data_IF_647203348884
#
_entry.id   IF_647203348884
#
_cell.length_a   1.000
_cell.length_b   1.000
_cell.length_c   1.000
_cell.angle_alpha   90.00
_cell.angle_beta   90.00
_cell.angle_gamma   90.00
#
_symmetry.space_group_name_H-M   'P 1'
#
loop_
_entity.id
_entity.type
_entity.pdbx_description
1 polymer ?
#
# COMPACT_ATOMS: atom_id res chain seq x y z
N UNK A 1 27.71 3.65 14.12
CA UNK A 1 26.65 3.12 14.91
C UNK A 1 25.22 3.33 14.23
N UNK A 2 24.92 4.18 13.56
CA UNK A 2 23.68 4.44 12.97
C UNK A 2 23.36 3.90 11.52
N UNK A 3 23.85 3.18 11.32
CA UNK A 3 23.90 1.88 10.12
C UNK A 3 23.58 1.45 10.11
N UNK A 4 23.58 0.69 11.24
CA UNK A 4 23.68 -0.82 12.09
C UNK A 4 22.50 -0.82 13.24
N UNK A 5 22.09 0.28 13.45
CA UNK A 5 20.92 1.17 13.86
C UNK A 5 19.72 0.80 12.94
N UNK A 6 19.52 1.22 11.94
CA UNK A 6 18.93 1.37 10.76
C UNK A 6 18.38 0.01 10.48
N UNK A 7 19.48 -1.22 10.05
CA UNK A 7 19.64 -2.45 10.19
C UNK A 7 18.62 -3.24 10.90
N UNK A 8 19.01 -3.15 12.64
CA UNK A 8 18.27 -3.55 13.56
C UNK A 8 17.04 -3.27 13.55
N UNK A 9 16.56 -1.91 13.06
CA UNK A 9 14.77 -1.57 13.24
C UNK A 9 14.02 -2.19 12.15
N UNK A 10 15.13 -2.32 11.09
CA UNK A 10 14.22 -2.83 10.00
C UNK A 10 14.10 -4.25 10.25
N UNK A 11 15.04 -5.37 11.20
CA UNK A 11 14.79 -6.51 11.90
C UNK A 11 13.80 -6.59 12.52
N UNK A 12 13.72 -6.01 13.37
CA UNK A 12 12.60 -6.18 14.70
C UNK A 12 11.46 -5.49 13.79
N UNK A 13 11.62 -4.61 13.10
CA UNK A 13 10.11 -3.90 12.01
C UNK A 13 9.25 -5.42 11.30
N UNK A 14 10.30 -5.73 11.41
CA UNK A 14 10.01 -7.67 10.12
C UNK A 14 9.35 -8.74 11.16
N UNK A 15 10.02 -8.49 12.51
CA UNK A 15 9.22 -9.55 13.39
C UNK A 15 8.10 -8.88 13.66
N UNK A 16 7.86 -8.01 14.09
CA UNK A 16 6.43 -7.21 14.19
C UNK A 16 5.51 -6.87 13.16
N UNK A 17 5.64 -7.26 12.13
CA UNK A 17 4.99 -7.84 11.14
C UNK A 17 4.90 -9.01 10.45
N UNK A 18 5.64 -10.00 11.30
CA UNK A 18 5.29 -11.14 11.08
C UNK A 18 4.35 -11.64 12.58
N UNK A 19 4.08 -10.93 13.76
CA UNK A 19 3.26 -11.27 14.89
C UNK A 19 1.81 -10.56 14.57
N UNK A 20 1.80 -9.47 13.72
CA UNK A 20 0.93 -8.71 12.98
C UNK A 20 0.62 -7.41 13.86
N UNK A 21 1.93 -6.71 14.29
CA UNK A 21 2.22 -5.68 14.85
C UNK A 21 2.60 -4.44 13.99
N UNK A 22 1.48 -4.50 13.12
CA UNK A 22 2.12 -3.46 11.73
C UNK A 22 2.10 -1.94 12.12
N UNK A 23 1.26 -1.72 13.31
CA UNK A 23 1.09 -0.07 14.43
C UNK A 23 2.97 -0.46 14.90
N UNK A 24 3.18 -1.22 15.82
CA UNK A 24 4.10 -1.10 15.92
C UNK A 24 5.73 -1.20 15.00
N UNK A 25 5.21 -1.37 13.85
CA UNK A 25 6.20 -1.59 12.69
C UNK A 25 6.31 -0.59 12.27
N UNK A 26 5.30 0.21 11.92
CA UNK A 26 5.17 1.77 11.37
C UNK A 26 5.97 2.45 12.28
N UNK A 27 5.16 2.49 13.85
CA UNK A 27 6.15 3.42 13.90
C UNK A 27 7.34 3.55 14.94
N UNK A 28 8.23 2.13 14.87
CA UNK A 28 9.41 1.81 15.02
C UNK A 28 10.52 2.33 13.94
N UNK A 29 9.98 2.01 12.56
CA UNK A 29 10.40 2.22 11.21
C UNK A 29 10.33 3.96 11.09
N UNK A 30 9.06 4.73 11.32
CA UNK A 30 8.81 5.84 11.54
C UNK A 30 9.97 7.21 11.98
N UNK A 31 10.18 6.39 13.54
CA UNK A 31 11.12 7.33 14.97
C UNK A 31 12.75 6.99 14.00
N UNK A 32 12.53 5.75 13.62
CA UNK A 32 13.93 5.54 12.90
C UNK A 32 14.30 6.50 12.05
N UNK A 33 13.49 6.63 10.98
CA UNK A 33 13.58 7.52 9.59
C UNK A 33 13.78 8.94 10.16
N UNK A 34 12.84 9.63 11.04
CA UNK A 34 12.90 10.67 11.66
C UNK A 34 14.24 11.11 12.59
N UNK A 35 15.41 9.79 13.19
CA UNK A 35 16.48 10.07 13.25
C UNK A 35 17.53 10.48 13.01
N UNK A 36 17.17 9.41 11.55
CA UNK A 36 18.16 9.40 10.13
C UNK A 36 18.44 11.05 9.85
N UNK A 37 17.28 11.39 9.59
CA UNK A 37 16.50 12.52 8.89
C UNK A 37 17.46 13.54 10.18
N UNK A 38 17.80 13.84 11.14
CA UNK A 38 18.00 14.74 11.79
C UNK A 38 19.89 14.85 11.95
N UNK A 39 19.86 13.92 12.04
CA UNK A 39 21.65 13.52 11.66
C UNK A 39 21.75 13.28 10.41
N UNK A 40 21.35 13.58 9.09
CA UNK A 40 21.59 13.96 7.89
C UNK A 40 22.10 12.52 7.10
N UNK A 41 22.07 11.13 7.63
CA UNK A 41 22.13 10.24 7.51
C UNK A 41 21.36 9.77 6.46
N UNK A 42 21.75 9.21 5.28
CA UNK A 42 20.76 8.52 4.17
C UNK A 42 20.49 7.76 4.67
N UNK A 43 19.11 7.63 4.34
CA UNK A 43 17.67 6.21 5.35
C UNK A 43 17.95 5.45 4.23
N UNK A 44 17.93 4.14 4.65
CA UNK A 44 18.22 2.73 3.52
C UNK A 44 16.57 2.37 2.82
N UNK A 45 17.26 2.45 1.56
CA UNK A 45 15.86 2.06 1.01
C UNK A 45 14.96 0.83 1.30
N UNK A 46 15.41 -0.26 2.20
CA UNK A 46 14.65 -1.27 2.17
C UNK A 46 13.75 -1.10 3.25
N UNK A 47 14.17 0.18 4.13
CA UNK A 47 13.73 0.72 5.47
C UNK A 47 12.41 1.87 5.23
N UNK A 48 12.94 2.32 3.76
CA UNK A 48 11.86 3.34 2.94
C UNK A 48 10.78 2.60 2.93
N UNK A 49 11.00 1.25 2.33
CA UNK A 49 10.12 0.63 1.30
C UNK A 49 9.33 0.09 2.66
N UNK A 50 9.84 -0.41 3.34
CA UNK A 50 9.05 -1.33 4.79
C UNK A 50 8.16 -0.39 5.41
N UNK A 51 8.66 0.53 5.72
CA UNK A 51 7.73 1.64 6.15
C UNK A 51 6.80 1.97 5.05
N UNK A 52 6.08 2.25 3.84
CA UNK A 52 5.64 2.59 3.02
C UNK A 52 4.56 1.65 3.12
N UNK A 53 4.63 0.35 2.85
CA UNK A 53 4.16 -1.27 2.84
C UNK A 53 3.11 -1.21 4.06
N UNK A 54 3.53 -1.02 4.99
CA UNK A 54 3.04 -0.75 6.35
C UNK A 54 2.16 0.19 6.67
N UNK A 55 2.51 1.65 6.36
CA UNK A 55 2.12 2.58 6.43
C UNK A 55 0.80 2.76 5.40
N UNK A 56 0.84 1.71 3.95
CA UNK A 56 0.01 1.55 3.01
C UNK A 56 -1.31 0.83 4.01
N UNK A 57 -1.03 -0.50 4.34
CA UNK A 57 -2.13 -1.08 4.66
C UNK A 57 -2.66 -0.42 6.36
N UNK A 58 -1.99 0.87 6.82
CA UNK A 58 -2.77 1.43 8.21
C UNK A 58 -3.91 2.17 7.37
N UNK A 59 -3.41 2.81 6.35
CA UNK A 59 -4.43 3.83 6.21
C UNK A 59 -5.31 3.35 5.52
N UNK A 60 -5.45 2.16 5.02
CA UNK A 60 -6.82 1.80 4.26
C UNK A 60 -8.00 1.95 5.32
N UNK A 61 -7.75 1.68 6.49
CA UNK A 61 -9.34 1.73 7.10
C UNK A 61 -9.58 3.15 7.24
N UNK A 62 -8.78 4.28 6.95
CA UNK A 62 -9.01 5.62 6.88
C UNK A 62 -10.25 5.74 5.60
N UNK A 63 -9.42 5.33 4.50
CA UNK A 63 -9.98 5.75 3.02
C UNK A 63 -11.48 5.17 3.00
N UNK A 64 -11.12 3.36 3.85
CA UNK A 64 -12.77 2.81 3.71
C UNK A 64 -13.93 4.15 4.53
N UNK A 65 -13.29 4.47 5.80
CA UNK A 65 -13.74 5.20 6.39
C UNK A 65 -14.48 6.54 5.85
N UNK A 66 -14.17 7.10 5.12
CA UNK A 66 -13.90 8.04 3.76
C UNK A 66 -15.13 7.72 3.06
N UNK A 67 -15.31 6.90 2.95
CA UNK A 67 -15.72 6.18 1.53
C UNK A 67 -15.29 6.33 0.30
N UNK A 68 -13.93 6.23 0.47
CA UNK A 68 -13.05 6.18 -0.94
C UNK A 68 -12.48 5.03 -0.97
N UNK A 69 -13.51 4.35 -1.92
CA UNK A 69 -13.14 2.71 -2.21
C UNK A 69 -11.96 2.30 -3.52
N UNK A 70 -11.63 3.32 -3.74
CA UNK A 70 -10.89 3.57 -4.85
C UNK A 70 -9.51 3.47 -4.27
N UNK A 71 -9.42 4.76 -3.67
CA UNK A 71 -7.91 4.46 -2.96
C UNK A 71 -8.09 3.43 -1.99
N UNK A 72 -9.00 3.31 -1.06
CA UNK A 72 -8.50 2.14 -0.54
C UNK A 72 -8.30 0.21 -0.82
N UNK A 73 -8.86 0.31 -1.92
CA UNK A 73 -8.69 -1.21 -3.18
C UNK A 73 -6.75 -0.85 -4.06
N UNK A 74 -6.88 0.70 -3.82
CA UNK A 74 -5.66 0.38 -4.51
C UNK A 74 -4.29 0.24 -3.85
N UNK A 75 -4.65 0.83 -2.80
CA UNK A 75 -3.51 0.42 -1.23
C UNK A 75 -3.77 -1.12 -0.69
N UNK A 76 -4.91 -1.53 -0.43
CA UNK A 76 -4.89 -3.24 -0.68
C UNK A 76 -4.01 -3.64 -1.90
N UNK A 77 -4.49 -3.80 -2.84
CA UNK A 77 -3.37 -4.41 -4.20
C UNK A 77 -2.08 -4.10 -4.00
N UNK A 78 -1.50 -3.21 -3.53
CA UNK A 78 -0.28 -3.21 -3.02
C UNK A 78 0.38 -3.99 -1.87
N UNK A 79 -0.62 -3.62 -0.99
CA UNK A 79 -0.41 -4.92 0.30
C UNK A 79 -0.18 -6.07 -0.36
N UNK A 80 -1.46 -6.52 -1.00
CA UNK A 80 -1.88 -8.05 -1.51
C UNK A 80 -0.78 -8.20 -2.55
N UNK A 81 0.03 -7.24 -3.45
CA UNK A 81 1.59 -8.18 -4.44
C UNK A 81 2.52 -8.03 -3.21
N UNK A 82 2.31 -7.69 -2.28
CA UNK A 82 3.56 -7.69 -1.12
C UNK A 82 3.25 -8.94 0.28
N UNK A 83 1.88 -9.35 -0.10
CA UNK A 83 1.33 -10.04 1.02
C UNK A 83 2.72 -11.45 1.86
N UNK A 84 3.40 -11.81 1.41
CA UNK A 84 4.51 -12.17 1.99
C UNK A 84 4.89 -11.50 3.10
N UNK A 85 5.06 -9.71 3.21
CA UNK A 85 5.14 -9.18 4.47
C UNK A 85 3.56 -8.89 5.45
N UNK A 86 2.85 -9.91 5.10
CA UNK A 86 1.63 -9.81 6.19
C UNK A 86 1.62 -10.86 6.77
N UNK A 87 2.19 -12.09 6.76
CA UNK A 87 2.06 -13.45 6.89
C UNK A 87 1.12 -13.71 8.17
N UNK A 88 0.88 -12.93 8.96
CA UNK A 88 -0.39 -13.43 9.91
C UNK A 88 -1.68 -12.95 9.10
N UNK A 89 -1.61 -12.03 8.93
CA UNK A 89 -2.86 -11.32 8.09
C UNK A 89 -3.50 -11.55 6.39
N UNK A 90 -2.89 -12.52 5.89
CA UNK A 90 -3.11 -13.14 4.41
C UNK A 90 -4.70 -12.87 4.11
N UNK A 91 -5.46 -13.63 4.89
CA UNK A 91 -6.59 -13.94 4.49
C UNK A 91 -7.23 -12.89 4.61
N UNK A 92 -7.60 -12.31 5.87
CA UNK A 92 -8.18 -10.92 6.54
C UNK A 92 -7.89 -9.42 4.99
N UNK A 93 -6.54 -9.86 4.28
CA UNK A 93 -5.99 -8.76 3.59
C UNK A 93 -6.90 -9.31 2.39
N UNK A 94 -6.73 -10.12 1.98
CA UNK A 94 -6.99 -10.93 0.67
C UNK A 94 -8.48 -10.78 0.56
N UNK A 95 -9.21 -11.07 1.48
CA UNK A 95 -11.03 -10.55 1.36
C UNK A 95 -10.94 -9.56 1.19
N UNK A 96 -10.52 -8.16 2.16
CA UNK A 96 -10.66 -7.08 2.20
C UNK A 96 -10.40 -6.75 0.58
N UNK A 97 -9.14 -6.94 -0.36
CA UNK A 97 -8.73 -6.64 -1.23
C UNK A 97 -9.67 -7.08 -2.27
N UNK A 98 -10.55 -8.56 -2.23
CA UNK A 98 -11.32 -9.04 -3.32
C UNK A 98 -12.96 -7.54 -2.97
N UNK A 99 -13.10 -7.68 -1.76
CA UNK A 99 -14.53 -7.04 -1.65
C UNK A 99 -14.23 -5.67 -2.12
N UNK A 100 -13.21 -5.09 -1.94
CA UNK A 100 -12.98 -3.51 -1.89
C UNK A 100 -12.93 -3.35 -3.57
N UNK A 101 -11.92 -4.38 -4.06
CA UNK A 101 -11.45 -3.92 -5.36
C UNK A 101 -12.98 -3.93 -6.49
N UNK A 102 -14.10 -4.65 -5.72
CA UNK A 102 -15.34 -5.25 -6.03
C UNK A 102 -16.28 -4.05 -6.31
N UNK A 103 -16.28 -3.20 -5.03
CA UNK A 103 -17.03 -2.22 -4.82
C UNK A 103 -16.26 -1.19 -5.91
N UNK A 104 -15.25 -0.91 -5.71
CA UNK A 104 -14.24 -0.05 -6.83
C UNK A 104 -14.11 0.09 -7.95
N UNK A 105 -15.16 -1.42 -8.60
CA UNK A 105 -14.68 -1.50 -10.22
C UNK A 105 -13.56 -2.37 -10.82
N UNK A 106 -12.72 -1.93 -10.12
CA UNK A 106 -11.54 -2.91 -10.57
C UNK A 106 -11.98 -4.70 -10.34
N UNK A 107 -12.74 -4.57 -11.65
CA UNK A 107 -13.45 -6.73 -11.24
C UNK A 107 -12.24 -7.21 -11.98
N UNK A 108 -11.25 -6.71 -12.65
CA UNK A 108 -9.95 -7.62 -13.05
C UNK A 108 -8.91 -7.96 -11.25
N UNK A 109 -8.74 -7.70 -11.02
CA UNK A 109 -8.03 -6.93 -9.62
C UNK A 109 -8.86 -8.13 -8.61
N UNK A 110 -10.30 -8.03 -8.25
CA UNK A 110 -10.63 -8.28 -7.62
C UNK A 110 -11.11 -9.81 -7.99
N UNK A 111 -11.27 -10.82 -9.65
CA UNK A 111 -11.02 -11.82 -9.72
C UNK A 111 -9.31 -12.35 -9.61
N UNK A 112 -8.80 -11.71 -10.07
CA UNK A 112 -7.70 -12.42 -9.56
C UNK A 112 -6.99 -12.97 -8.19
N UNK A 113 -7.50 -11.70 -7.04
CA UNK A 113 -7.48 -11.88 -5.67
C UNK A 113 -8.05 -13.02 -4.98
N UNK A 114 -9.45 -12.81 -5.72
CA UNK A 114 -10.30 -14.25 -5.29
C UNK A 114 -9.87 -15.09 -5.64
N UNK A 115 -9.29 -15.64 -7.04
CA UNK A 115 -8.56 -17.32 -7.42
C UNK A 115 -7.46 -17.10 -6.11
N UNK A 116 -6.38 -16.13 -6.05
CA UNK A 116 -5.76 -16.60 -5.39
C UNK A 116 -6.20 -16.93 -3.04
N UNK A 117 -7.28 -16.17 -3.14
CA UNK A 117 -7.76 -16.25 -1.87
C UNK A 117 -8.60 -17.84 -1.81
N UNK A 118 -9.28 -18.23 -2.48
CA UNK A 118 -10.20 -19.43 -2.86
C UNK A 118 -8.75 -21.03 -2.95
N UNK A 119 -7.74 -20.73 -3.23
CA UNK A 119 -6.75 -21.73 -3.13
C UNK A 119 -6.79 -22.53 -2.01
N UNK A 120 -6.95 -24.06 -1.74
CA UNK A 120 -6.52 -24.40 -0.54
C UNK A 120 -6.46 -24.46 0.77
N UNK A 121 -4.98 -23.50 0.50
CA UNK A 121 -4.65 -23.28 2.03
C UNK A 121 -5.47 -22.48 2.87
N UNK A 122 -5.67 -20.96 2.28
CA UNK A 122 -6.46 -19.90 2.34
C UNK A 122 -8.08 -20.32 2.43
N UNK A 123 -8.57 -21.34 1.72
CA UNK A 123 -10.07 -21.69 1.18
C UNK A 123 -10.79 -21.82 2.92
N UNK A 124 -10.73 -22.58 4.16
CA UNK A 124 -11.25 -22.94 4.75
C UNK A 124 -11.09 -21.80 6.14
N UNK A 125 -10.11 -20.89 5.95
CA UNK A 125 -10.12 -19.84 6.71
C UNK A 125 -11.06 -18.71 6.48
N UNK A 126 -11.25 -18.81 5.28
CA UNK A 126 -12.79 -17.67 4.76
C UNK A 126 -13.71 -17.88 5.41
N UNK A 127 -14.05 -16.91 6.31
CA UNK A 127 -15.29 -16.77 6.88
C UNK A 127 -17.20 -16.86 6.01
N UNK A 128 -17.73 -17.92 6.20
CA UNK A 128 -18.69 -18.46 5.11
C UNK A 128 -19.53 -17.21 4.49
N UNK A 129 -19.67 -16.08 5.27
CA UNK A 129 -20.21 -14.43 4.76
C UNK A 129 -19.63 -13.86 3.92
N UNK A 130 -18.34 -14.80 3.66
CA UNK A 130 -17.64 -13.38 2.51
C UNK A 130 -17.62 -14.56 1.70
N UNK A 131 -17.26 -16.16 1.81
CA UNK A 131 -16.92 -17.21 0.51
C UNK A 131 -17.83 -17.49 -0.17
N UNK A 132 -19.30 -17.56 -0.37
CA UNK A 132 -19.85 -17.62 -1.29
C UNK A 132 -20.00 -16.22 -2.33
N UNK A 133 -20.01 -15.02 -1.83
CA UNK A 133 -19.64 -14.00 -2.59
C UNK A 133 -18.60 -14.13 -3.21
N UNK A 134 -17.17 -14.76 -2.60
CA UNK A 134 -16.15 -14.57 -3.60
C UNK A 134 -16.22 -15.70 -4.51
N UNK A 135 -16.88 -16.52 -4.01
CA UNK A 135 -16.93 -17.93 -5.29
C UNK A 135 -17.85 -17.42 -6.19
N UNK A 136 -18.63 -16.58 -6.39
CA UNK A 136 -19.62 -16.19 -7.16
C UNK A 136 -18.99 -15.01 -8.29
N UNK A 137 -18.10 -14.45 -7.79
CA UNK A 137 -17.12 -13.45 -8.48
C UNK A 137 -16.31 -14.43 -9.45
N UNK A 138 -15.38 -15.45 -8.78
CA UNK A 138 -14.55 -16.16 -10.02
C UNK A 138 -15.44 -17.10 -10.73
N UNK A 139 -16.71 -17.43 -9.97
CA UNK A 139 -17.52 -17.99 -11.34
C UNK A 139 -18.31 -17.34 -12.52
N UNK A 140 -18.04 -15.82 -11.90
CA UNK A 140 -18.59 -14.60 -13.44
C UNK A 140 -17.23 -14.75 -13.92
N UNK A 141 -16.85 -15.53 -15.03
CA UNK A 141 -16.00 -15.12 -16.03
C UNK A 141 -16.47 -14.14 -16.64
N UNK A 142 -16.79 -12.83 -16.20
CA UNK A 142 -16.79 -11.47 -17.27
C UNK A 142 -15.58 -11.14 -18.13
N UNK A 143 -15.35 -10.97 -19.50
CA UNK A 143 -14.05 -11.12 -20.15
C UNK A 143 -13.73 -9.30 -19.88
N UNK A 144 -12.84 -9.33 -18.44
CA UNK A 144 -12.68 -7.93 -17.72
C UNK A 144 -11.52 -7.25 -18.88
N UNK A 145 -12.15 -6.50 -19.29
CA UNK A 145 -10.71 -5.55 -20.05
C UNK A 145 -10.24 -5.09 -19.13
N UNK A 146 -8.72 -3.88 -19.68
CA UNK A 146 -8.12 -3.77 -18.65
C UNK A 146 -8.57 -2.75 -17.72
N UNK A 147 -7.96 -3.08 -16.76
CA UNK A 147 -8.42 -1.67 -15.48
C UNK A 147 -7.35 -0.46 -16.08
N UNK A 148 -8.54 1.04 -16.09
CA UNK A 148 -7.81 2.01 -16.10
C UNK A 148 -7.25 2.43 -14.86
N UNK A 149 -6.14 2.90 -14.84
CA UNK A 149 -5.38 3.50 -13.71
C UNK A 149 -5.35 5.00 -14.30
N UNK A 150 -6.13 6.17 -12.89
CA UNK A 150 -5.52 7.06 -13.22
C UNK A 150 -4.27 7.64 -13.02
N UNK A 151 -4.12 8.45 -13.72
CA UNK A 151 -2.56 8.91 -14.32
C UNK A 151 -2.34 10.39 -13.96
N UNK A 152 -1.26 10.58 -13.30
CA UNK A 152 -0.61 12.20 -12.88
C UNK A 152 0.82 11.66 -13.50
N UNK A 153 1.55 13.42 -14.06
CA UNK A 153 2.73 13.40 -14.29
C UNK A 153 3.42 13.08 -13.48
N UNK A 154 4.92 12.06 -13.78
CA UNK A 154 5.79 11.97 -12.82
C UNK A 154 6.44 13.38 -12.71
N UNK A 155 6.83 13.60 -11.39
CA UNK A 155 7.22 14.84 -11.40
C UNK A 155 9.16 15.10 -11.25
N UNK A 156 9.60 14.30 -11.95
CA UNK A 156 11.29 14.30 -12.45
C UNK A 156 11.10 14.17 -14.28
N UNK A 157 10.03 13.67 -14.84
CA UNK A 157 10.22 13.75 -16.07
C UNK A 157 8.44 13.98 -17.13
N UNK A 158 7.74 14.29 -16.52
CA UNK A 158 6.63 15.24 -16.93
C UNK A 158 5.86 13.69 -17.53
N UNK A 159 6.21 12.66 -17.88
CA UNK A 159 5.44 11.65 -18.52
C UNK A 159 3.93 11.03 -17.53
N UNK A 160 3.43 10.66 -18.39
CA UNK A 160 2.37 10.19 -17.22
C UNK A 160 2.32 8.96 -16.82
N UNK A 161 2.19 8.86 -15.16
CA UNK A 161 2.49 7.47 -14.24
C UNK A 161 1.07 7.39 -13.38
N UNK A 162 0.87 5.83 -13.64
CA UNK A 162 -0.42 5.35 -12.87
C UNK A 162 -0.02 5.77 -11.34
N UNK A 163 -1.22 6.59 -10.42
CA UNK A 163 -1.49 7.45 -9.50
C UNK A 163 -0.77 6.54 -8.52
N UNK A 164 -0.89 4.93 -8.26
CA UNK A 164 -0.02 4.28 -7.20
C UNK A 164 1.08 3.85 -7.47
N UNK A 165 1.68 4.05 -8.65
CA UNK A 165 2.82 3.69 -9.19
C UNK A 165 4.13 4.65 -8.55
N UNK A 166 5.27 3.70 -7.82
CA UNK A 166 5.99 4.43 -7.27
C UNK A 166 7.56 5.19 -8.06
N UNK A 167 7.18 4.31 -8.90
CA UNK A 167 8.45 3.86 -9.70
C UNK A 167 8.26 4.43 -11.08
N UNK A 168 8.67 5.44 -12.07
CA UNK A 168 8.51 5.89 -13.14
C UNK A 168 8.22 5.41 -14.52
N UNK A 169 8.08 4.35 -14.90
CA UNK A 169 7.64 3.45 -16.59
C UNK A 169 9.10 3.76 -17.10
N UNK A 170 8.65 5.26 -17.64
CA UNK A 170 10.13 5.87 -18.44
C UNK A 170 11.46 6.05 -17.81
N UNK A 171 11.62 7.05 -16.53
CA UNK A 171 12.45 7.04 -16.58
C UNK A 171 13.21 6.29 -15.29
N UNK A 172 12.54 5.60 -14.73
CA UNK A 172 12.91 4.37 -13.93
C UNK A 172 13.13 5.12 -12.55
N UNK A 173 13.01 6.06 -12.16
CA UNK A 173 13.23 7.28 -10.33
C UNK A 173 11.89 6.69 -10.07
N UNK A 174 12.52 6.77 -8.74
CA UNK A 174 11.22 6.28 -7.41
C UNK A 174 10.88 7.53 -7.66
N UNK A 175 9.55 7.25 -7.34
CA UNK A 175 8.89 9.04 -6.92
C UNK A 175 8.27 8.61 -5.68
N UNK A 176 8.16 9.76 -4.31
CA UNK A 176 7.97 9.82 -3.39
C UNK A 176 6.60 9.57 -3.19
N UNK A 177 5.86 8.73 -1.63
CA UNK A 177 4.40 8.89 -2.10
C UNK A 177 3.69 10.25 -1.01
N UNK A 178 2.67 10.08 -1.34
CA UNK A 178 1.51 10.89 -0.63
C UNK A 178 1.70 10.37 1.18
N UNK A 179 1.62 10.68 1.89
CA UNK A 179 1.34 9.68 3.52
C UNK A 179 -0.08 9.52 3.40
N UNK A 180 -0.89 10.89 3.12
CA UNK A 180 -1.83 10.75 3.20
C UNK A 180 -2.57 9.52 2.28
N UNK A 181 -2.91 9.41 1.49
CA UNK A 181 -3.29 9.25 -0.19
C UNK A 181 -2.65 7.88 -0.05
N UNK A 182 -1.21 7.48 -0.28
CA UNK A 182 -0.28 7.02 -1.09
C UNK A 182 0.20 6.67 -2.23
N UNK A 183 -0.86 7.56 -2.58
CA UNK A 183 -0.76 8.21 -3.99
C UNK A 183 1.02 8.76 -4.35
N UNK A 184 1.77 8.62 -5.57
CA UNK A 184 2.74 9.37 -5.82
C UNK A 184 2.56 10.89 -5.69
N UNK A 185 3.75 11.53 -5.52
CA UNK A 185 3.60 13.10 -5.42
C UNK A 185 3.62 13.42 -6.98
N UNK A 186 2.59 14.15 -7.15
CA UNK A 186 2.96 15.60 -7.99
C UNK A 186 3.30 17.37 -8.02
N UNK A 187 4.13 17.40 -8.78
CA UNK A 187 4.95 18.34 -8.54
C UNK A 187 4.23 19.59 -8.19
N UNK A 188 3.51 19.89 -8.65
CA UNK A 188 2.71 21.09 -8.67
C UNK A 188 1.44 21.11 -7.62
N UNK A 189 1.49 20.01 -6.76
CA UNK A 189 0.57 19.88 -5.22
C UNK A 189 1.22 19.59 -4.81
N UNK A 190 2.87 19.47 -4.74
CA UNK A 190 3.95 19.01 -3.43
C UNK A 190 3.30 19.82 -2.56
N UNK A 191 3.63 19.24 -1.11
CA UNK A 191 3.93 19.81 -0.16
C UNK A 191 4.67 18.71 1.00
N UNK A 192 5.32 19.57 2.04
CA UNK A 192 5.59 18.63 3.25
C UNK A 192 4.97 18.67 4.14
N UNK A 193 4.59 17.76 5.45
CA UNK A 193 4.52 17.61 6.17
C UNK A 193 4.76 18.82 7.26
N UNK A 194 4.48 19.87 7.89
CA UNK A 194 5.46 20.49 8.79
C UNK A 194 5.98 20.01 10.59
N UNK A 195 5.00 18.54 10.43
CA UNK A 195 5.59 18.11 11.81
C UNK A 195 6.70 16.91 11.88
N UNK A 196 6.33 16.22 9.96
CA UNK A 196 7.50 14.92 10.40
C UNK A 196 8.11 15.42 8.49
N UNK A 197 8.00 16.09 8.16
CA UNK A 197 8.69 16.56 6.71
C UNK A 197 8.57 15.01 5.85
N UNK A 198 7.37 14.64 5.86
CA UNK A 198 6.81 13.40 4.47
C UNK A 198 6.16 13.98 3.89
N UNK A 199 6.11 13.50 2.16
CA UNK A 199 5.96 14.14 0.86
C UNK A 199 4.25 14.33 1.76
N UNK A 200 3.65 15.17 0.85
CA UNK A 200 2.26 15.26 0.94
C UNK A 200 1.38 15.50 -0.58
N UNK A 201 0.34 15.18 -1.16
CA UNK A 201 -0.59 16.28 -2.01
C UNK A 201 -0.95 17.41 -1.14
N UNK A 202 -1.06 18.42 -1.38
CA UNK A 202 -1.51 19.21 -0.42
C UNK A 202 -2.98 20.02 -0.91
N UNK A 203 -3.28 19.41 -1.65
CA UNK A 203 -4.81 19.40 -1.20
C UNK A 203 -5.72 18.37 -1.17
N UNK A 204 -5.18 17.62 -1.03
CA UNK A 204 -5.16 15.70 0.27
C UNK A 204 -4.81 16.40 1.96
N UNK A 205 -3.76 17.05 1.99
CA UNK A 205 -3.70 17.22 3.54
C UNK A 205 -4.56 18.13 4.27
N UNK A 206 -4.75 19.03 3.83
CA UNK A 206 -5.65 20.14 3.90
C UNK A 206 -7.24 19.23 4.54
N UNK A 207 -7.66 18.47 3.50
CA UNK A 207 -8.90 17.61 4.04
C UNK A 207 -9.18 17.14 5.02
#
# INVERSE_FOLDING_TARGET
MYPSAAKTATIIAREEQNRGNYRMARDLLFTMTQELKQQRIRIPAEMVNNLMLVHSYLIVKMHIKRDDQNTAARLLIRVADNISRFPSHVVPILTSTVITCSKAGLRHSAFNYAVMLLRPENRKKIDEKYRKRIEAIVRKQEKTGSEVDNKSLCPHCDQPTAEFDLTCGECKNIIPYCVVTGRHIIADDFCLCPECSFSTIRSEFIK
#
